data_IF_909079989647
#
_entry.id   IF_909079989647
#
_cell.length_a   1.000
_cell.length_b   1.000
_cell.length_c   1.000
_cell.angle_alpha   90.00
_cell.angle_beta   90.00
_cell.angle_gamma   90.00
#
_symmetry.space_group_name_H-M   'P 1'
#
loop_
_entity.id
_entity.type
_entity.pdbx_description
1 polymer ?
#
# COMPACT_ATOMS: atom_id res chain seq x y z
N UNK A 1 -23.62 -46.91 -52.01
CA UNK A 1 -22.16 -46.53 -52.35
C UNK A 1 -21.32 -45.38 -52.43
N UNK A 2 -21.50 -44.52 -53.27
CA UNK A 2 -20.87 -43.13 -53.48
C UNK A 2 -20.49 -42.01 -52.39
N UNK A 3 -21.69 -42.20 -51.45
CA UNK A 3 -21.16 -41.82 -50.44
C UNK A 3 -20.59 -41.80 -49.43
N UNK A 4 -20.37 -43.30 -48.83
CA UNK A 4 -19.42 -44.09 -47.97
C UNK A 4 -17.93 -43.80 -48.78
N UNK A 5 -17.58 -44.08 -49.66
CA UNK A 5 -16.41 -43.93 -50.24
C UNK A 5 -16.36 -42.64 -49.99
N UNK A 6 -17.02 -41.55 -50.43
CA UNK A 6 -16.63 -39.80 -50.58
C UNK A 6 -16.21 -39.72 -49.26
N UNK A 7 -16.72 -39.84 -48.15
CA UNK A 7 -16.39 -40.05 -47.07
C UNK A 7 -15.01 -40.70 -46.37
N UNK A 8 -14.83 -41.48 -46.50
CA UNK A 8 -13.71 -42.19 -46.39
C UNK A 8 -12.29 -41.61 -47.31
N UNK A 9 -12.36 -41.09 -49.03
CA UNK A 9 -11.52 -40.40 -48.98
C UNK A 9 -11.47 -39.20 -48.34
N UNK A 10 -12.52 -38.35 -47.58
CA UNK A 10 -12.67 -37.15 -46.77
C UNK A 10 -11.37 -37.10 -45.94
N UNK A 11 -11.90 -38.52 -45.32
CA UNK A 11 -11.19 -38.94 -43.86
C UNK A 11 -9.30 -39.00 -44.38
N UNK A 12 -9.13 -39.54 -45.68
CA UNK A 12 -7.59 -39.84 -45.81
C UNK A 12 -7.14 -38.34 -46.36
N UNK A 13 -8.19 -37.62 -46.80
CA UNK A 13 -7.47 -35.85 -47.45
C UNK A 13 -7.21 -35.03 -46.06
N UNK A 14 -8.14 -35.10 -45.30
CA UNK A 14 -7.78 -34.76 -43.58
C UNK A 14 -6.73 -35.21 -43.22
N UNK A 15 -6.64 -36.45 -42.92
CA UNK A 15 -5.23 -37.08 -42.73
C UNK A 15 -3.81 -36.42 -43.00
N UNK A 16 -4.34 -36.49 -44.69
CA UNK A 16 -3.04 -36.12 -45.51
C UNK A 16 -2.85 -34.18 -45.01
N UNK A 17 -3.67 -33.24 -44.86
CA UNK A 17 -3.71 -32.13 -44.29
C UNK A 17 -2.86 -32.18 -43.19
N UNK A 18 -3.81 -32.74 -42.10
CA UNK A 18 -2.99 -32.57 -40.73
C UNK A 18 -2.07 -33.39 -40.21
N UNK A 19 -1.41 -34.34 -41.65
CA UNK A 19 0.26 -34.45 -41.57
C UNK A 19 0.97 -33.31 -42.02
N UNK A 20 0.22 -32.70 -43.25
CA UNK A 20 1.28 -31.96 -43.85
C UNK A 20 1.68 -30.62 -42.53
N UNK A 21 0.60 -29.86 -42.29
CA UNK A 21 0.42 -29.05 -41.32
C UNK A 21 1.35 -29.14 -40.21
N UNK A 22 2.05 -30.45 -39.74
CA UNK A 22 2.68 -30.71 -38.71
C UNK A 22 3.78 -29.90 -38.53
N UNK A 23 3.96 -29.60 -37.80
CA UNK A 23 5.11 -28.43 -37.57
C UNK A 23 5.50 -28.08 -36.06
N UNK A 24 6.10 -29.05 -35.58
CA UNK A 24 6.35 -29.32 -34.19
C UNK A 24 7.82 -29.15 -34.00
N UNK A 25 8.72 -28.44 -33.21
CA UNK A 25 9.90 -28.03 -33.26
C UNK A 25 10.60 -29.69 -31.82
N UNK A 26 8.87 -29.53 -30.96
CA UNK A 26 9.66 -30.03 -29.71
C UNK A 26 9.38 -32.03 -30.28
N UNK A 27 10.30 -32.85 -30.58
CA UNK A 27 10.38 -34.26 -30.58
C UNK A 27 8.74 -34.75 -29.98
N UNK A 28 8.91 -34.34 -28.06
CA UNK A 28 7.98 -34.67 -27.55
C UNK A 28 6.47 -34.64 -27.84
N UNK A 29 5.80 -33.32 -28.12
CA UNK A 29 5.03 -32.58 -28.70
C UNK A 29 4.41 -33.15 -30.06
N UNK A 30 5.82 -33.56 -31.18
CA UNK A 30 5.16 -34.27 -32.32
C UNK A 30 4.77 -35.25 -32.08
N UNK A 31 5.54 -35.69 -31.44
CA UNK A 31 5.26 -37.76 -31.35
C UNK A 31 3.49 -37.74 -30.61
N UNK A 32 2.93 -36.68 -29.86
CA UNK A 32 2.03 -36.57 -28.91
C UNK A 32 1.12 -36.31 -30.38
N UNK A 33 1.16 -35.27 -30.89
CA UNK A 33 0.25 -34.76 -32.17
C UNK A 33 0.15 -35.71 -32.99
N UNK A 34 1.24 -36.33 -34.22
CA UNK A 34 1.26 -37.50 -34.59
C UNK A 34 0.08 -38.77 -34.16
N UNK A 35 0.70 -38.98 -32.87
CA UNK A 35 -0.35 -40.28 -32.38
C UNK A 35 -1.80 -39.69 -32.47
N UNK A 36 -2.04 -38.54 -31.98
CA UNK A 36 -3.54 -37.97 -32.29
C UNK A 36 -4.36 -38.16 -33.11
N UNK A 37 -3.42 -37.59 -34.44
CA UNK A 37 -3.96 -37.55 -35.65
C UNK A 37 -4.04 -38.77 -36.09
N UNK A 38 -3.38 -39.65 -35.92
CA UNK A 38 -3.34 -41.44 -36.88
C UNK A 38 -4.77 -41.68 -35.70
N UNK A 39 -4.98 -41.73 -34.73
CA UNK A 39 -5.76 -41.88 -33.68
C UNK A 39 -7.08 -41.60 -33.99
N UNK A 40 -7.14 -40.15 -34.23
CA UNK A 40 -8.37 -39.61 -35.15
C UNK A 40 -8.75 -40.05 -36.42
N UNK A 41 -7.81 -40.21 -36.95
CA UNK A 41 -8.27 -40.92 -38.53
C UNK A 41 -9.23 -42.42 -38.30
N UNK A 42 -8.61 -42.98 -37.82
CA UNK A 42 -9.14 -44.80 -37.40
C UNK A 42 -9.97 -44.39 -36.65
N UNK A 43 -10.37 -43.83 -35.72
CA UNK A 43 -12.03 -43.71 -35.10
C UNK A 43 -12.84 -43.20 -36.23
N UNK A 44 -12.64 -41.85 -36.66
CA UNK A 44 -13.61 -41.60 -37.50
C UNK A 44 -13.66 -42.65 -39.12
N UNK A 45 -12.61 -43.15 -39.23
CA UNK A 45 -13.00 -43.35 -40.55
C UNK A 45 -13.26 -44.88 -40.80
N UNK A 46 -13.42 -45.92 -39.82
CA UNK A 46 -13.67 -47.04 -39.67
C UNK A 46 -14.62 -47.61 -40.10
N UNK A 47 -15.94 -46.94 -39.59
CA UNK A 47 -17.47 -47.64 -40.23
C UNK A 47 -17.66 -47.04 -41.73
N UNK A 48 -16.68 -45.84 -42.22
CA UNK A 48 -16.84 -45.81 -43.84
C UNK A 48 -15.94 -46.62 -44.94
N UNK A 49 -14.85 -46.77 -43.76
CA UNK A 49 -14.02 -47.83 -44.16
C UNK A 49 -14.88 -49.22 -44.81
N UNK A 50 -15.36 -50.00 -43.36
CA UNK A 50 -16.03 -51.21 -43.26
C UNK A 50 -17.00 -51.33 -44.44
N UNK A 51 -17.82 -50.12 -44.56
CA UNK A 51 -18.76 -50.20 -45.49
C UNK A 51 -18.65 -50.26 -46.95
N UNK A 52 -17.74 -49.84 -47.54
CA UNK A 52 -16.99 -49.46 -48.55
C UNK A 52 -16.17 -50.59 -49.24
N UNK A 53 -15.05 -51.34 -48.00
CA UNK A 53 -14.44 -52.31 -48.74
C UNK A 53 -15.24 -53.72 -49.28
N UNK A 54 -16.53 -53.68 -48.73
CA UNK A 54 -17.57 -54.92 -49.06
C UNK A 54 -17.54 -55.15 -50.74
N UNK A 55 -17.54 -53.51 -51.13
CA UNK A 55 -18.27 -53.25 -52.61
C UNK A 55 -16.81 -52.89 -53.45
N UNK A 56 -16.04 -52.51 -53.27
CA UNK A 56 -14.34 -52.00 -54.06
C UNK A 56 -13.63 -52.92 -53.75
N UNK A 57 -13.93 -53.86 -52.25
CA UNK A 57 -12.90 -54.87 -52.22
C UNK A 57 -11.33 -54.70 -51.96
N UNK A 58 -10.85 -54.88 -53.32
CA UNK A 58 -9.29 -54.74 -53.08
C UNK A 58 -8.07 -53.42 -53.24
N UNK A 59 -8.44 -52.73 -54.05
CA UNK A 59 -7.99 -51.19 -53.74
C UNK A 59 -8.09 -50.47 -52.77
N UNK A 60 -9.17 -50.45 -52.15
CA UNK A 60 -9.40 -49.64 -50.93
C UNK A 60 -9.03 -50.26 -49.73
N UNK A 61 -9.01 -51.36 -49.44
CA UNK A 61 -7.98 -52.79 -48.77
C UNK A 61 -7.00 -52.14 -48.75
N UNK A 62 -6.14 -52.32 -49.86
CA UNK A 62 -4.92 -51.91 -49.91
C UNK A 62 -4.38 -50.46 -49.83
N UNK A 63 -5.05 -49.76 -49.80
CA UNK A 63 -4.64 -48.09 -49.30
C UNK A 63 -5.28 -48.58 -47.69
N UNK A 64 -6.15 -49.03 -46.99
CA UNK A 64 -6.04 -48.84 -45.59
C UNK A 64 -5.10 -49.79 -45.01
N UNK A 65 -4.16 -50.66 -45.71
CA UNK A 65 -3.61 -52.00 -45.19
C UNK A 65 -2.18 -50.48 -45.47
N UNK A 66 -1.82 -50.19 -46.72
CA UNK A 66 -0.61 -49.30 -46.76
C UNK A 66 -0.91 -47.95 -45.62
N UNK A 67 -2.18 -47.61 -45.35
CA UNK A 67 -2.07 -46.77 -43.95
C UNK A 67 -1.60 -46.96 -42.54
N UNK A 68 -2.14 -48.08 -42.24
CA UNK A 68 -2.08 -49.59 -40.93
C UNK A 68 -0.75 -49.24 -40.81
N UNK A 69 -0.16 -49.56 -42.01
CA UNK A 69 1.44 -50.34 -42.39
C UNK A 69 2.28 -49.18 -41.48
N UNK A 70 1.84 -47.92 -42.13
CA UNK A 70 2.58 -46.74 -41.83
C UNK A 70 2.38 -46.21 -40.44
N UNK A 71 0.94 -46.39 -39.58
CA UNK A 71 1.06 -45.96 -38.49
C UNK A 71 1.67 -47.32 -37.31
N UNK A 72 1.40 -48.21 -38.09
CA UNK A 72 2.73 -49.43 -37.44
C UNK A 72 4.29 -48.87 -37.41
N UNK A 73 4.78 -48.52 -38.91
CA UNK A 73 6.34 -47.92 -38.48
C UNK A 73 6.14 -47.07 -37.71
N UNK A 74 5.53 -46.20 -37.62
CA UNK A 74 5.22 -44.88 -36.69
C UNK A 74 5.70 -45.26 -35.29
N UNK A 75 4.79 -46.24 -34.94
CA UNK A 75 4.54 -46.64 -33.44
C UNK A 75 5.82 -47.69 -32.93
N UNK A 76 6.37 -48.19 -34.16
CA UNK A 76 7.68 -49.27 -33.89
C UNK A 76 8.77 -48.16 -33.54
N UNK A 77 9.33 -46.82 -34.98
CA UNK A 77 10.21 -46.24 -34.62
C UNK A 77 9.91 -45.22 -33.64
N UNK A 78 8.57 -44.81 -32.90
CA UNK A 78 8.84 -44.39 -31.73
C UNK A 78 9.32 -44.80 -30.40
N UNK A 79 8.56 -46.30 -30.07
CA UNK A 79 8.99 -47.25 -28.97
C UNK A 79 10.19 -47.15 -28.76
N UNK A 80 11.02 -47.73 -30.33
CA UNK A 80 12.63 -47.76 -30.75
C UNK A 80 13.53 -46.66 -30.31
N UNK A 81 12.93 -45.52 -29.83
CA UNK A 81 13.32 -44.36 -29.61
C UNK A 81 13.01 -43.92 -28.35
N UNK A 82 12.25 -44.67 -27.65
CA UNK A 82 11.89 -44.03 -26.55
C UNK A 82 12.14 -43.54 -25.35
N UNK A 83 13.49 -43.62 -25.53
CA UNK A 83 14.26 -42.76 -24.59
C UNK A 83 14.99 -41.66 -24.59
N UNK A 84 15.30 -41.19 -26.59
CA UNK A 84 15.52 -39.87 -26.81
C UNK A 84 14.26 -39.28 -26.79
N UNK A 85 12.87 -39.55 -26.58
CA UNK A 85 11.80 -38.94 -26.67
C UNK A 85 11.68 -38.42 -25.08
N UNK A 86 12.17 -39.44 -24.51
CA UNK A 86 11.69 -38.93 -22.85
C UNK A 86 12.85 -38.21 -22.74
N UNK A 87 14.09 -38.18 -22.79
CA UNK A 87 15.15 -37.03 -22.86
C UNK A 87 15.01 -35.83 -23.42
N UNK A 88 14.42 -35.88 -24.36
CA UNK A 88 13.82 -34.52 -25.28
C UNK A 88 12.52 -33.89 -24.15
N UNK A 89 11.75 -34.81 -23.95
CA UNK A 89 10.92 -33.89 -22.82
C UNK A 89 11.55 -33.37 -21.47
N UNK A 90 12.52 -34.01 -21.10
CA UNK A 90 13.06 -33.59 -19.95
C UNK A 90 13.92 -32.18 -19.80
N UNK A 91 14.62 -32.19 -21.23
CA UNK A 91 15.40 -31.09 -21.76
C UNK A 91 14.62 -29.79 -21.78
N UNK A 92 13.46 -29.85 -22.08
CA UNK A 92 12.37 -28.81 -22.69
C UNK A 92 12.22 -27.89 -21.22
N UNK A 93 11.62 -29.62 -19.91
CA UNK A 93 11.22 -29.32 -18.73
C UNK A 93 12.69 -28.61 -17.97
N UNK A 94 13.51 -28.83 -18.17
CA UNK A 94 15.12 -28.32 -17.96
C UNK A 94 15.33 -26.71 -18.26
N UNK A 95 15.26 -26.19 -19.39
CA UNK A 95 14.94 -25.33 -20.05
C UNK A 95 13.90 -24.44 -19.68
N UNK A 96 12.79 -24.66 -19.24
CA UNK A 96 11.17 -23.74 -18.47
C UNK A 96 11.88 -23.82 -17.37
N UNK A 97 12.23 -24.21 -16.47
CA UNK A 97 12.32 -24.35 -14.89
C UNK A 97 14.03 -23.50 -14.96
N UNK A 98 15.04 -23.36 -15.68
CA UNK A 98 16.10 -23.03 -15.94
C UNK A 98 15.74 -21.45 -15.86
N UNK A 99 15.09 -20.88 -17.30
CA UNK A 99 14.11 -19.60 -17.42
C UNK A 99 13.37 -19.22 -16.25
N UNK A 100 12.83 -19.86 -15.76
CA UNK A 100 11.81 -19.38 -14.43
C UNK A 100 13.12 -18.85 -13.51
N UNK A 101 13.81 -19.74 -13.00
CA UNK A 101 15.12 -19.48 -12.05
C UNK A 101 15.76 -18.06 -12.52
N UNK A 102 16.32 -18.24 -13.77
CA UNK A 102 16.80 -16.94 -13.86
C UNK A 102 15.63 -15.58 -13.67
N UNK A 103 14.01 -15.43 -14.15
CA UNK A 103 13.30 -14.94 -14.21
C UNK A 103 13.21 -14.36 -12.49
N UNK A 104 13.56 -15.47 -11.64
CA UNK A 104 13.37 -15.08 -10.27
C UNK A 104 14.69 -14.04 -9.76
N UNK A 105 15.74 -14.75 -10.26
CA UNK A 105 17.19 -14.07 -9.94
C UNK A 105 17.16 -12.54 -10.25
N UNK A 106 16.92 -12.24 -11.71
CA UNK A 106 16.59 -10.90 -11.95
C UNK A 106 15.87 -9.73 -11.37
N UNK A 107 14.49 -10.66 -10.64
CA UNK A 107 13.25 -9.77 -10.01
C UNK A 107 14.13 -9.89 -8.05
N UNK A 108 15.21 -10.50 -7.83
CA UNK A 108 15.83 -10.46 -6.67
C UNK A 108 16.84 -9.08 -6.78
N UNK A 109 17.62 -9.01 -8.14
CA UNK A 109 18.57 -8.36 -8.42
C UNK A 109 17.88 -6.75 -7.92
N UNK A 110 16.65 -6.86 -8.82
CA UNK A 110 15.97 -5.45 -8.41
C UNK A 110 15.70 -5.45 -7.52
N UNK A 111 14.96 -5.71 -6.47
CA UNK A 111 14.42 -5.67 -5.22
C UNK A 111 16.14 -5.33 -4.35
N UNK A 112 16.80 -5.55 -4.91
CA UNK A 112 18.33 -4.70 -4.04
C UNK A 112 18.76 -3.74 -4.59
N UNK A 113 18.70 -3.13 -5.73
CA UNK A 113 19.00 -1.91 -6.25
C UNK A 113 17.80 -1.02 -5.53
N UNK A 114 16.26 -1.15 -5.27
CA UNK A 114 15.91 -0.72 -4.55
C UNK A 114 15.71 -0.28 -3.56
N UNK A 115 16.05 -1.54 -2.55
CA UNK A 115 16.48 -1.44 -0.67
C UNK A 115 17.63 -0.48 -0.94
N UNK A 116 19.13 -0.39 -1.93
CA UNK A 116 19.76 0.45 -2.04
C UNK A 116 19.58 1.80 -2.14
N UNK A 117 18.61 2.48 -2.79
CA UNK A 117 18.13 3.13 -3.11
C UNK A 117 17.16 4.08 -1.56
N UNK A 118 16.58 3.34 -1.72
CA UNK A 118 15.82 3.54 -0.21
C UNK A 118 16.15 3.31 0.72
N UNK A 119 17.58 2.95 0.92
CA UNK A 119 18.36 3.00 2.29
C UNK A 119 19.77 4.71 2.09
N UNK A 120 19.64 5.30 0.42
CA UNK A 120 20.84 6.43 0.19
C UNK A 120 19.19 7.39 0.66
N UNK A 121 17.65 7.35 0.32
CA UNK A 121 16.92 8.43 0.47
C UNK A 121 16.75 8.05 2.24
N UNK A 122 16.69 7.09 3.10
CA UNK A 122 16.59 7.44 4.37
C UNK A 122 17.82 7.81 5.13
N UNK A 123 19.33 7.81 4.41
CA UNK A 123 20.67 8.41 4.74
C UNK A 123 20.27 9.74 4.92
N UNK A 124 20.04 10.49 3.66
CA UNK A 124 19.82 12.18 2.77
C UNK A 124 18.96 12.64 3.69
N UNK A 125 17.64 11.89 3.81
CA UNK A 125 16.43 12.53 4.98
C UNK A 125 17.44 12.37 6.88
N UNK A 126 18.02 11.19 7.13
CA UNK A 126 18.69 11.24 8.55
C UNK A 126 19.51 12.81 8.62
N UNK A 127 20.72 13.22 7.36
CA UNK A 127 21.22 14.36 7.45
C UNK A 127 20.53 15.28 7.55
N UNK A 128 19.56 15.77 7.06
CA UNK A 128 18.46 16.60 7.00
C UNK A 128 17.73 16.78 8.45
N UNK A 129 17.36 15.76 9.17
CA UNK A 129 17.23 15.91 10.38
C UNK A 129 18.08 16.48 11.63
N UNK A 130 19.38 15.93 11.44
CA UNK A 130 20.58 16.28 12.37
C UNK A 130 20.83 17.95 11.98
N UNK A 131 20.70 18.21 10.90
CA UNK A 131 20.89 19.77 10.16
C UNK A 131 19.81 20.47 11.17
N UNK A 132 18.90 20.24 11.20
CA UNK A 132 17.39 21.19 11.24
C UNK A 132 17.50 20.90 12.92
N UNK A 133 18.02 19.39 13.79
CA UNK A 133 18.47 19.69 15.16
C UNK A 133 19.46 20.40 15.69
N UNK A 134 20.70 20.73 14.62
CA UNK A 134 21.23 21.57 14.78
C UNK A 134 21.46 23.24 14.82
N UNK A 135 20.31 23.81 13.65
CA UNK A 135 19.50 24.96 13.74
C UNK A 135 18.86 25.30 14.62
N UNK A 136 17.74 24.59 15.00
CA UNK A 136 16.96 24.77 16.38
C UNK A 136 17.85 24.89 17.87
N UNK A 137 19.17 24.04 17.59
CA UNK A 137 19.94 24.23 18.98
C UNK A 137 20.54 25.70 19.01
N UNK A 138 21.09 26.33 17.54
CA UNK A 138 21.53 27.37 17.66
C UNK A 138 20.54 28.92 17.93
N UNK A 139 19.67 28.35 17.34
CA UNK A 139 18.30 29.49 17.76
C UNK A 139 17.79 29.09 18.90
N UNK A 140 17.67 28.41 19.48
CA UNK A 140 17.19 27.97 21.27
C UNK A 140 18.58 28.74 22.07
N UNK A 141 20.22 28.99 21.80
CA UNK A 141 20.84 29.48 22.11
C UNK A 141 21.10 31.47 21.90
N UNK A 142 20.39 31.25 20.91
CA UNK A 142 20.19 32.88 20.78
C UNK A 142 19.67 33.84 21.98
N UNK A 143 19.81 34.91 22.39
CA UNK A 143 19.98 36.07 22.75
C UNK A 143 17.73 36.04 22.77
N UNK A 144 17.93 36.25 21.04
CA UNK A 144 16.74 36.46 20.83
C UNK A 144 15.62 35.82 21.04
N UNK A 145 15.90 34.24 21.44
CA UNK A 145 14.82 33.15 21.99
C UNK A 145 14.72 32.92 23.18
N UNK A 146 15.66 33.79 24.08
CA UNK A 146 15.72 33.85 25.37
C UNK A 146 14.60 34.88 25.72
N UNK A 147 14.62 36.45 25.21
CA UNK A 147 13.82 36.73 24.95
C UNK A 147 12.70 36.52 24.89
N UNK A 148 12.37 36.28 24.07
CA UNK A 148 11.43 35.33 23.41
C UNK A 148 10.37 34.42 24.33
N UNK A 149 11.03 33.54 24.96
CA UNK A 149 10.55 32.85 26.01
C UNK A 149 10.07 33.52 27.47
N UNK A 150 10.82 34.74 27.67
CA UNK A 150 10.87 35.52 28.69
C UNK A 150 9.05 36.26 28.37
N UNK A 151 9.20 36.67 27.18
CA UNK A 151 7.91 37.76 26.77
C UNK A 151 6.58 36.33 26.32
N UNK A 152 6.69 35.23 26.46
CA UNK A 152 5.88 34.10 26.57
C UNK A 152 5.38 33.76 27.86
N UNK A 153 5.96 33.85 29.07
CA UNK A 153 6.16 33.58 30.31
C UNK A 153 5.74 35.04 30.79
N UNK A 154 5.73 36.31 30.19
CA UNK A 154 5.10 37.08 30.40
C UNK A 154 3.43 37.01 30.36
N UNK A 155 3.09 37.25 29.13
CA UNK A 155 1.70 36.59 28.78
C UNK A 155 1.01 35.65 29.62
N UNK A 156 2.09 34.76 29.56
CA UNK A 156 1.37 33.57 30.67
C UNK A 156 0.65 33.95 32.24
N UNK A 157 1.83 34.86 32.66
CA UNK A 157 1.56 35.29 33.71
C UNK A 157 0.32 36.21 34.25
N UNK A 158 0.44 37.07 33.02
CA UNK A 158 -0.63 37.83 32.70
C UNK A 158 -2.02 37.80 32.39
N UNK A 159 -2.29 36.48 31.72
CA UNK A 159 -3.44 35.80 32.00
C UNK A 159 -3.91 35.12 32.69
N UNK A 160 -3.03 34.50 33.48
CA UNK A 160 -3.36 34.00 34.98
C UNK A 160 -4.16 35.04 35.62
N UNK A 161 -2.97 36.46 35.70
CA UNK A 161 -3.45 37.39 37.35
C UNK A 161 -4.81 37.86 36.47
N UNK A 162 -5.23 38.36 35.38
CA UNK A 162 -6.37 38.46 35.07
C UNK A 162 -7.66 38.20 35.02
N UNK A 163 -6.99 36.55 34.67
CA UNK A 163 -8.03 35.14 35.37
C UNK A 163 -8.54 35.75 36.64
N UNK A 164 -7.33 35.65 37.34
CA UNK A 164 -7.79 35.81 38.98
C UNK A 164 -8.08 37.56 39.31
N UNK A 165 -7.78 38.33 38.76
CA UNK A 165 -8.71 39.44 39.11
C UNK A 165 -9.80 39.30 39.14
N UNK A 166 -10.31 38.76 37.66
CA UNK A 166 -11.78 38.90 37.52
C UNK A 166 -12.90 38.12 38.47
N UNK A 167 -11.89 36.79 38.79
CA UNK A 167 -12.54 35.95 40.21
C UNK A 167 -12.78 37.29 41.19
N UNK A 168 -11.86 38.04 41.43
CA UNK A 168 -11.91 38.73 42.98
C UNK A 168 -12.76 39.62 42.44
N UNK A 169 -12.81 40.49 41.81
CA UNK A 169 -14.24 41.54 40.89
C UNK A 169 -15.26 40.67 41.66
N UNK A 170 -15.90 39.43 40.97
CA UNK A 170 -17.21 39.11 41.48
C UNK A 170 -17.06 39.11 43.11
N UNK A 171 -15.83 38.85 44.30
CA UNK A 171 -16.16 39.05 45.50
C UNK A 171 -15.94 39.88 45.87
N UNK A 172 -16.01 41.52 45.46
CA UNK A 172 -15.87 42.48 45.76
C UNK A 172 -17.89 43.18 45.42
N UNK A 173 -18.33 42.35 44.84
CA UNK A 173 -20.09 42.86 44.62
C UNK A 173 -20.83 41.93 46.04
N UNK A 174 -21.61 42.79 46.71
CA UNK A 174 -22.71 42.27 47.14
C UNK A 174 -23.74 42.03 46.28
N UNK A 175 -24.15 40.96 45.64
CA UNK A 175 -25.04 40.79 44.78
C UNK A 175 -26.63 40.75 45.55
N UNK A 176 -26.56 40.46 47.06
CA UNK A 176 -27.71 40.51 47.69
C UNK A 176 -28.42 41.61 48.27
N UNK A 177 -26.97 42.78 48.57
CA UNK A 177 -27.30 44.67 48.90
C UNK A 177 -27.81 45.10 47.21
N UNK A 178 -26.80 44.43 46.22
CA UNK A 178 -27.49 45.18 44.80
C UNK A 178 -28.30 44.58 44.18
N UNK A 179 -28.99 43.28 44.73
CA UNK A 179 -30.34 43.09 43.75
C UNK A 179 -31.84 44.30 44.82
N UNK A 180 -31.42 44.57 46.00
CA UNK A 180 -32.48 44.81 46.80
C UNK A 180 -32.78 46.31 46.31
N UNK A 181 -31.74 46.76 45.62
CA UNK A 181 -31.35 48.31 45.51
C UNK A 181 -31.55 48.45 43.79
N UNK A 182 -32.35 47.06 43.17
CA UNK A 182 -32.67 47.22 41.59
C UNK A 182 -33.66 46.42 41.61
N UNK A 183 -34.26 45.76 42.46
CA UNK A 183 -35.70 44.83 42.43
C UNK A 183 -36.84 45.56 41.23
N UNK A 184 -37.03 46.69 41.63
CA UNK A 184 -38.06 47.37 40.47
C UNK A 184 -37.73 46.88 39.09
N UNK A 185 -36.62 46.85 38.77
CA UNK A 185 -36.58 47.01 36.96
C UNK A 185 -35.80 44.85 36.77
N UNK A 186 -36.66 44.68 36.04
CA UNK A 186 -36.95 43.65 35.51
C UNK A 186 -35.39 43.42 34.41
N UNK A 187 -35.15 44.53 33.96
CA UNK A 187 -33.89 44.37 32.81
C UNK A 187 -32.67 44.15 33.63
N UNK A 188 -32.34 44.79 34.96
CA UNK A 188 -31.50 44.86 35.63
C UNK A 188 -31.24 43.82 36.71
N UNK A 189 -32.60 43.23 36.88
CA UNK A 189 -32.58 42.20 37.16
C UNK A 189 -31.98 40.87 36.75
N UNK A 190 -32.32 41.20 35.05
CA UNK A 190 -31.53 40.46 34.65
C UNK A 190 -30.20 39.94 34.59
N UNK A 191 -29.78 41.24 34.30
CA UNK A 191 -28.28 41.10 34.11
C UNK A 191 -27.51 40.65 36.02
N UNK A 192 -28.18 41.37 36.29
CA UNK A 192 -27.77 40.72 37.90
C UNK A 192 -27.31 39.72 37.82
N UNK A 193 -28.68 38.61 37.43
CA UNK A 193 -28.70 37.27 37.57
C UNK A 193 -28.19 36.95 36.75
N UNK A 194 -27.21 37.23 35.70
CA UNK A 194 -26.70 36.40 34.71
C UNK A 194 -25.00 36.33 35.37
N UNK A 195 -24.88 37.90 36.03
CA UNK A 195 -23.77 38.16 36.47
C UNK A 195 -23.05 37.29 38.09
N UNK A 196 -24.14 36.73 39.19
CA UNK A 196 -24.08 35.93 39.68
C UNK A 196 -24.38 34.77 39.50
N UNK A 197 -24.89 33.95 38.98
CA UNK A 197 -24.78 32.94 38.36
C UNK A 197 -23.54 32.03 37.67
N UNK A 198 -23.60 33.05 36.29
CA UNK A 198 -22.13 32.57 35.88
C UNK A 198 -21.03 33.94 35.59
N UNK A 199 -20.29 34.23 36.63
CA UNK A 199 -19.91 35.93 36.50
C UNK A 199 -18.90 35.80 35.13
N UNK A 200 -17.93 34.89 35.06
CA UNK A 200 -17.20 34.58 34.44
C UNK A 200 -17.64 34.66 32.62
N UNK A 201 -18.47 33.84 32.60
CA UNK A 201 -19.41 34.07 31.48
C UNK A 201 -19.66 35.78 30.92
N UNK A 202 -20.24 36.18 31.99
CA UNK A 202 -21.06 37.82 32.02
C UNK A 202 -20.50 38.50 31.20
N UNK A 203 -18.76 38.49 31.86
CA UNK A 203 -17.59 39.31 32.23
C UNK A 203 -17.19 39.01 30.90
N UNK A 204 -16.97 38.15 30.33
CA UNK A 204 -16.51 37.93 28.89
C UNK A 204 -17.31 38.46 28.07
N UNK A 205 -18.61 38.55 27.72
CA UNK A 205 -19.63 38.85 27.10
C UNK A 205 -19.40 40.79 27.43
N UNK A 206 -19.74 41.46 27.94
CA UNK A 206 -19.78 43.02 28.23
C UNK A 206 -18.46 43.55 28.61
N UNK A 207 -17.09 42.92 29.12
CA UNK A 207 -15.73 43.40 29.94
C UNK A 207 -16.80 44.14 30.77
N UNK A 208 -17.50 43.25 31.88
CA UNK A 208 -17.91 44.41 33.00
C UNK A 208 -18.53 45.38 32.92
N UNK A 209 -18.86 46.26 31.89
CA UNK A 209 -19.67 47.05 31.61
C UNK A 209 -21.15 46.80 32.56
N UNK A 210 -21.80 45.99 31.91
CA UNK A 210 -23.42 45.84 32.35
C UNK A 210 -23.08 46.03 34.28
N UNK A 211 -22.64 45.06 34.72
CA UNK A 211 -22.70 45.18 36.18
C UNK A 211 -22.21 46.83 37.10
N UNK A 212 -20.66 47.42 35.62
CA UNK A 212 -20.52 48.47 36.65
C UNK A 212 -21.08 49.85 36.44
N UNK A 213 -22.18 49.64 35.52
CA UNK A 213 -22.88 50.43 35.57
C UNK A 213 -24.34 50.08 36.79
N UNK A 214 -25.12 49.07 37.04
CA UNK A 214 -25.75 48.51 38.41
C UNK A 214 -25.00 49.25 39.40
N UNK A 215 -24.11 49.20 39.73
CA UNK A 215 -23.38 49.16 40.78
C UNK A 215 -23.28 51.04 41.08
N UNK A 216 -22.92 51.61 39.96
CA UNK A 216 -22.96 53.16 39.87
C UNK A 216 -24.29 53.75 40.38
N UNK A 217 -25.29 53.12 39.96
CA UNK A 217 -27.13 53.28 39.88
C UNK A 217 -27.26 53.25 41.08
N UNK A 218 -26.63 52.45 42.10
CA UNK A 218 -27.11 51.64 42.90
C UNK A 218 -26.22 52.44 44.09
N UNK A 219 -25.51 53.36 43.71
CA UNK A 219 -24.63 54.40 44.51
C UNK A 219 -23.86 53.10 45.34
N UNK A 220 -23.49 51.91 45.14
CA UNK A 220 -22.39 51.51 46.08
C UNK A 220 -21.14 51.89 45.99
N UNK A 221 -20.65 52.15 47.18
CA UNK A 221 -19.05 52.46 47.07
C UNK A 221 -18.16 51.29 47.49
N UNK A 222 -17.62 50.50 46.39
CA UNK A 222 -16.49 49.91 46.43
C UNK A 222 -15.60 49.56 45.67
N UNK A 223 -14.36 48.90 45.59
CA UNK A 223 -13.15 49.03 44.83
C UNK A 223 -13.43 48.38 43.50
N UNK A 224 -14.53 47.95 43.18
CA UNK A 224 -14.43 47.20 41.83
C UNK A 224 -14.12 48.07 40.91
N UNK A 225 -14.37 49.92 40.91
CA UNK A 225 -13.88 50.52 39.71
C UNK A 225 -12.62 50.71 39.43
N UNK A 226 -11.38 50.87 40.46
CA UNK A 226 -10.52 50.89 40.57
C UNK A 226 -9.69 49.37 39.94
N UNK A 227 -10.45 48.57 40.68
CA UNK A 227 -9.82 46.64 40.39
C UNK A 227 -9.89 47.03 38.73
N UNK A 228 -11.07 47.46 38.17
CA UNK A 228 -11.74 47.21 37.25
C UNK A 228 -10.79 47.91 36.50
N UNK A 229 -9.89 49.43 36.53
CA UNK A 229 -9.39 49.65 35.75
C UNK A 229 -7.79 49.36 36.00
N UNK A 230 -6.99 48.67 36.91
CA UNK A 230 -6.61 47.85 37.00
C UNK A 230 -6.34 46.66 35.87
N UNK A 231 -7.28 46.05 35.95
CA UNK A 231 -7.76 44.82 34.93
C UNK A 231 -7.53 45.67 33.69
N UNK A 232 -8.01 46.73 32.95
CA UNK A 232 -8.12 46.81 31.78
C UNK A 232 -6.70 47.28 31.47
N UNK A 233 -6.06 47.81 32.70
CA UNK A 233 -4.35 48.35 32.03
C UNK A 233 -3.54 47.03 31.44
N UNK A 234 -3.84 45.96 32.58
CA UNK A 234 -3.41 44.98 32.32
C UNK A 234 -3.67 43.92 30.93
N UNK A 235 -4.73 44.39 30.94
CA UNK A 235 -5.45 43.40 29.22
C UNK A 235 -4.81 44.41 28.21
N UNK A 236 -4.75 45.78 28.04
CA UNK A 236 -4.13 46.33 27.39
C UNK A 236 -2.57 46.01 27.22
N UNK A 237 -1.72 45.67 28.39
CA UNK A 237 -0.21 45.81 28.52
C UNK A 237 -0.09 44.02 27.91
N UNK A 238 -1.09 43.34 27.86
CA UNK A 238 -0.85 42.27 27.56
C UNK A 238 -1.33 42.06 25.61
N UNK A 239 -2.00 42.85 25.43
CA UNK A 239 -2.75 42.89 24.11
C UNK A 239 -1.01 43.44 23.26
N UNK A 240 -0.44 44.06 23.33
CA UNK A 240 0.75 44.77 22.97
C UNK A 240 1.65 43.80 23.38
N UNK A 241 1.84 42.21 23.75
CA UNK A 241 3.28 41.69 23.81
C UNK A 241 2.74 40.19 22.81
N UNK A 242 3.59 40.31 22.07
CA UNK A 242 3.55 39.23 20.58
C UNK A 242 4.63 38.08 20.59
N UNK A 243 4.47 37.26 20.59
CA UNK A 243 5.37 36.20 20.81
C UNK A 243 5.14 35.01 19.51
N UNK A 244 6.31 34.73 18.94
CA UNK A 244 6.18 33.86 18.07
C UNK A 244 7.50 32.68 18.87
N UNK A 245 7.52 31.36 18.26
CA UNK A 245 8.13 30.16 18.07
C UNK A 245 8.70 30.09 17.42
N UNK A 246 10.04 30.82 17.19
CA UNK A 246 11.02 30.47 15.88
C UNK A 246 11.81 29.36 15.60
N UNK A 247 11.08 28.66 16.41
CA UNK A 247 11.40 27.01 16.15
C UNK A 247 10.38 26.25 15.63
N UNK A 248 9.24 26.47 15.94
CA UNK A 248 8.13 25.78 15.40
C UNK A 248 8.12 25.26 13.77
N UNK A 249 8.80 26.15 12.89
CA UNK A 249 8.83 25.78 11.38
C UNK A 249 9.06 24.57 11.26
N UNK A 250 10.97 24.40 11.66
CA UNK A 250 12.07 23.69 11.78
C UNK A 250 11.31 22.26 12.50
N UNK A 251 10.66 22.25 14.05
CA UNK A 251 10.27 21.13 14.45
C UNK A 251 9.02 20.15 13.85
N UNK A 252 8.19 21.11 13.16
CA UNK A 252 7.15 20.49 12.07
C UNK A 252 8.12 20.27 10.74
N UNK A 253 9.05 20.58 10.30
CA UNK A 253 9.66 19.73 9.18
C UNK A 253 10.27 18.56 9.56
N UNK A 254 11.06 18.71 10.87
CA UNK A 254 11.52 17.41 11.97
C UNK A 254 10.66 16.34 12.06
N UNK A 255 9.76 17.05 12.19
CA UNK A 255 8.12 15.72 12.59
C UNK A 255 7.95 15.14 10.84
N UNK A 256 7.48 15.62 9.92
CA UNK A 256 7.38 15.34 8.62
C UNK A 256 8.91 14.39 8.36
N UNK A 257 10.16 14.54 8.18
CA UNK A 257 11.26 13.95 8.10
C UNK A 257 11.20 12.84 8.99
N UNK A 258 10.89 12.75 10.00
CA UNK A 258 10.87 11.74 10.60
C UNK A 258 9.66 10.66 10.44
N UNK A 259 8.34 10.83 9.80
CA UNK A 259 7.52 10.53 9.64
C UNK A 259 8.00 9.29 8.26
N UNK A 260 8.67 10.54 7.17
CA UNK A 260 9.23 9.92 5.96
C UNK A 260 10.12 8.73 5.88
N UNK A 261 11.20 9.26 7.24
CA UNK A 261 12.12 7.58 7.70
C UNK A 261 11.56 6.51 8.00
N UNK A 262 10.58 6.75 8.86
CA UNK A 262 9.87 5.33 9.48
C UNK A 262 9.31 4.64 8.19
N UNK A 263 8.65 5.66 6.81
CA UNK A 263 7.61 5.04 5.96
C UNK A 263 9.41 3.77 5.15
N UNK A 264 9.84 5.43 4.82
CA UNK A 264 11.22 3.99 4.08
C UNK A 264 11.20 2.97 5.23
N UNK A 265 11.68 3.00 6.04
CA UNK A 265 12.42 1.29 6.57
C UNK A 265 11.14 0.37 6.81
N UNK A 266 10.01 1.08 6.58
CA UNK A 266 8.84 0.13 6.21
C UNK A 266 8.45 -0.49 4.76
N UNK A 267 8.72 0.06 3.75
CA UNK A 267 8.98 -0.22 2.67
C UNK A 267 10.59 -0.93 2.31
N UNK A 268 11.50 -0.63 2.80
CA UNK A 268 12.72 -1.50 3.36
C UNK A 268 12.47 -3.02 3.73
N UNK A 269 11.77 -3.28 4.76
CA UNK A 269 11.06 -4.31 5.28
C UNK A 269 10.08 -5.00 4.77
N UNK A 270 9.23 -4.60 3.77
CA UNK A 270 8.35 -5.04 3.37
C UNK A 270 9.34 -5.82 1.51
N UNK A 271 9.70 -5.00 1.17
CA UNK A 271 10.89 -5.00 0.38
C UNK A 271 11.97 -6.80 0.39
N UNK A 272 12.16 -6.66 1.83
CA UNK A 272 13.13 -7.80 2.17
C UNK A 272 12.10 -9.31 2.33
N UNK A 273 10.76 -9.23 2.88
CA UNK A 273 10.12 -10.16 2.94
C UNK A 273 10.04 -10.96 1.80
N UNK A 274 9.75 -9.71 0.44
CA UNK A 274 9.14 -10.09 -0.68
C UNK A 274 10.36 -10.87 -1.23
N UNK A 275 11.75 -10.39 -0.82
CA UNK A 275 13.26 -11.04 -1.50
C UNK A 275 13.24 -12.41 -0.75
N UNK A 276 13.12 -12.92 0.61
CA UNK A 276 12.71 -13.75 0.99
C UNK A 276 12.01 -15.07 0.99
N UNK A 277 10.77 -14.43 0.20
CA UNK A 277 10.09 -15.32 -0.82
C UNK A 277 10.31 -15.95 -2.12
N UNK A 278 11.38 -14.83 -2.45
CA UNK A 278 11.67 -15.31 -3.84
C UNK A 278 12.82 -16.43 -3.82
N UNK A 279 13.85 -15.81 -3.17
CA UNK A 279 14.90 -16.66 -3.01
C UNK A 279 14.31 -18.34 -2.21
N UNK A 280 13.20 -18.43 -1.37
CA UNK A 280 12.41 -19.70 -1.08
C UNK A 280 11.88 -20.38 -2.51
N UNK A 281 11.55 -19.21 -3.31
CA UNK A 281 10.90 -19.90 -4.59
C UNK A 281 11.77 -20.66 -5.51
N UNK A 282 12.46 -19.79 -5.36
CA UNK A 282 14.38 -20.64 -6.21
C UNK A 282 14.54 -21.73 -5.67
N UNK A 283 14.97 -21.75 -4.47
CA UNK A 283 14.77 -23.24 -3.75
C UNK A 283 14.04 -24.20 -4.11
N UNK A 284 12.61 -23.46 -3.95
CA UNK A 284 11.94 -24.99 -4.35
C UNK A 284 11.77 -25.47 -6.23
N UNK A 285 11.79 -24.48 -6.71
CA UNK A 285 12.18 -24.77 -8.24
C UNK A 285 13.45 -25.70 -8.38
N UNK A 286 14.29 -25.27 -7.63
CA UNK A 286 15.93 -25.76 -7.85
C UNK A 286 15.33 -27.57 -7.32
N UNK A 287 14.65 -27.29 -6.15
CA UNK A 287 14.87 -29.07 -5.84
C UNK A 287 13.82 -29.75 -6.26
N UNK A 288 13.10 -29.07 -7.37
CA UNK A 288 12.05 -29.52 -8.31
C UNK A 288 12.69 -30.59 -9.51
N UNK A 289 13.76 -29.47 -9.51
CA UNK A 289 14.76 -30.00 -10.85
C UNK A 289 15.44 -30.82 -10.48
N UNK A 290 15.94 -30.98 -9.46
CA UNK A 290 17.07 -32.13 -8.97
C UNK A 290 15.91 -33.73 -9.13
N UNK A 291 14.99 -33.51 -8.30
CA UNK A 291 14.07 -34.77 -8.16
C UNK A 291 13.83 -34.86 -9.69
N UNK A 292 13.99 -34.04 -10.88
CA UNK A 292 13.12 -34.51 -12.33
C UNK A 292 14.31 -34.80 -12.71
N UNK A 293 15.79 -34.19 -12.84
CA UNK A 293 16.90 -35.38 -13.07
C UNK A 293 17.47 -36.43 -12.51
N UNK A 294 16.50 -37.05 -10.77
CA UNK A 294 17.25 -37.82 -10.03
C UNK A 294 15.62 -38.89 -10.93
N UNK A 295 14.71 -38.91 -11.48
CA UNK A 295 14.06 -39.85 -12.04
C UNK A 295 14.03 -40.71 -13.16
N UNK A 296 15.43 -39.59 -13.73
CA UNK A 296 16.22 -40.11 -15.05
C UNK A 296 17.24 -40.48 -14.65
N UNK A 297 17.73 -41.71 -14.98
CA UNK A 297 19.04 -42.56 -14.64
C UNK A 297 20.25 -41.83 -15.71
N UNK A 298 20.16 -40.66 -16.20
CA UNK A 298 21.30 -39.59 -15.78
C UNK A 298 22.33 -40.37 -14.66
N UNK A 299 22.75 -42.03 -15.15
CA UNK A 299 23.70 -42.42 -14.50
C UNK A 299 24.96 -41.25 -15.25
N UNK A 300 25.43 -40.12 -14.03
CA UNK A 300 26.82 -39.27 -14.21
C UNK A 300 27.98 -40.67 -14.08
N UNK A 301 28.15 -41.12 -15.12
CA UNK A 301 29.18 -41.50 -15.39
C UNK A 301 30.37 -41.03 -15.26
N UNK A 302 30.89 -41.23 -14.06
CA UNK A 302 32.61 -40.67 -14.38
C UNK A 302 33.42 -40.95 -14.85
#
# INVERSE_FOLDING_TARGET
VHGNLKKYIGHINLLQESVRELDEEMLGVFVAETKSILNDFFKKSHMNYQKTAILIGNELADVHKSVTKFAQFLDKTMDSNKEVIDASRTICLVEQKTSQINEIEKSIEGIEKLITSLKGKKQKRTENVTKLLEETEKIKRSKSYAENMKKADELRQNKKNIDRMIHELRGLIDFKALGNKIHSNNKEMSILRAHKNNFQEAFAKDGGAAISKLLAKAGIENKFSEKMLHLKKLKAKTGTVSYTDDTEHLLAKQKSLQTEIHELKNNMTTERKRQERLKAQRENTIDSLIKEFAEIDVVLRR
#
